data_IF_724346886545
#
_entry.id   IF_724346886545
#
_cell.length_a   1.000
_cell.length_b   1.000
_cell.length_c   1.000
_cell.angle_alpha   90.00
_cell.angle_beta   90.00
_cell.angle_gamma   90.00
#
_symmetry.space_group_name_H-M   'P 1'
#
loop_
_entity.id
_entity.type
_entity.pdbx_description
1 polymer ?
#
# COMPACT_ATOMS: atom_id res chain seq x y z
N UNK A 1 -4.66 30.11 18.80
CA UNK A 1 -4.43 28.72 19.15
C UNK A 1 -4.79 28.08 18.27
N UNK A 2 -3.39 26.94 18.06
CA UNK A 2 -3.70 25.95 17.39
C UNK A 2 -3.88 24.73 18.52
N UNK A 3 -5.60 24.16 18.07
CA UNK A 3 -5.80 23.45 19.25
C UNK A 3 -4.99 21.78 18.03
N UNK A 4 -4.17 21.10 18.77
CA UNK A 4 -3.58 19.96 18.58
C UNK A 4 -4.44 19.03 18.76
N UNK A 5 -5.16 18.34 17.41
CA UNK A 5 -6.03 17.20 17.71
C UNK A 5 -5.30 15.99 17.70
N UNK A 6 -5.11 15.28 18.45
CA UNK A 6 -4.77 13.94 18.48
C UNK A 6 -5.19 12.87 17.28
N UNK A 7 -4.05 12.63 17.06
CA UNK A 7 -4.62 11.73 15.70
C UNK A 7 -4.18 10.41 15.59
N UNK A 8 -4.52 9.42 15.15
CA UNK A 8 -4.56 8.20 15.11
C UNK A 8 -4.40 7.53 13.90
N UNK A 9 -3.19 7.07 12.94
CA UNK A 9 -3.17 6.46 11.91
C UNK A 9 -2.96 4.75 12.01
N UNK A 10 -4.25 4.45 11.08
CA UNK A 10 -4.15 3.16 11.35
C UNK A 10 -3.84 2.97 9.59
N UNK A 11 -2.95 1.37 9.34
CA UNK A 11 -2.49 0.02 8.27
C UNK A 11 -2.81 -0.58 8.53
N UNK A 12 -3.84 -1.08 6.85
CA UNK A 12 -3.91 -2.39 7.14
C UNK A 12 -3.36 -2.31 5.40
N UNK A 13 -2.49 -4.09 5.28
CA UNK A 13 -2.46 -4.31 4.04
C UNK A 13 -3.96 -5.43 3.37
N UNK A 14 -4.27 -4.94 2.56
CA UNK A 14 -5.83 -5.63 1.63
C UNK A 14 -4.83 -6.17 0.32
N UNK A 15 -5.02 -7.82 0.34
CA UNK A 15 -4.63 -8.63 -0.80
C UNK A 15 -5.72 -8.63 -1.84
N UNK A 16 -5.19 -8.14 -3.41
CA UNK A 16 -5.95 -7.92 -4.56
C UNK A 16 -5.05 -8.93 -5.46
N UNK A 17 -5.71 -9.64 -5.96
CA UNK A 17 -5.33 -10.46 -7.40
C UNK A 17 -4.61 -9.60 -8.40
N UNK A 18 -3.84 -10.29 -8.54
CA UNK A 18 -2.78 -9.44 -8.95
C UNK A 18 -3.06 -8.85 -10.26
N UNK A 19 -2.40 -8.13 -10.99
CA UNK A 19 -2.79 -7.28 -12.20
C UNK A 19 -4.45 -6.51 -12.59
N UNK A 20 -5.23 -6.94 -11.37
CA UNK A 20 -6.64 -6.81 -11.42
C UNK A 20 -6.82 -5.65 -10.15
N UNK A 21 -8.19 -4.95 -10.16
CA UNK A 21 -8.69 -4.37 -8.84
C UNK A 21 -9.66 -5.23 -8.27
N UNK A 22 -9.22 -6.51 -8.05
CA UNK A 22 -10.72 -7.76 -7.33
C UNK A 22 -9.83 -7.89 -5.76
N UNK A 23 -10.65 -7.70 -4.84
CA UNK A 23 -10.36 -7.79 -3.76
C UNK A 23 -9.90 -9.69 -3.71
N UNK A 24 -8.67 -9.97 -2.90
CA UNK A 24 -8.68 -11.57 -2.56
C UNK A 24 -9.58 -11.45 -0.91
N UNK A 25 -11.09 -12.13 -1.31
CA UNK A 25 -11.71 -11.82 -0.16
C UNK A 25 -11.91 -13.48 0.64
N UNK A 26 -10.77 -13.29 1.66
CA UNK A 26 -11.07 -14.86 2.07
C UNK A 26 -10.84 -14.65 3.69
N UNK A 27 -10.77 -15.23 4.46
CA UNK A 27 -11.44 -15.18 5.99
C UNK A 27 -10.74 -14.20 6.54
N UNK A 28 -9.22 -13.62 6.50
CA UNK A 28 -7.85 -13.19 6.72
C UNK A 28 -8.56 -11.43 6.36
N UNK A 29 -9.21 -11.41 5.25
CA UNK A 29 -9.49 -10.35 4.00
C UNK A 29 -10.74 -9.60 5.19
N UNK A 30 -11.61 -10.39 5.29
CA UNK A 30 -12.65 -10.20 5.86
C UNK A 30 -12.68 -9.98 7.36
N UNK A 31 -12.16 -10.25 8.05
CA UNK A 31 -11.62 -9.78 10.01
C UNK A 31 -10.50 -8.86 9.53
N UNK A 32 -10.05 -8.05 8.48
CA UNK A 32 -8.88 -6.88 8.36
C UNK A 32 -10.09 -6.42 8.11
N UNK A 33 -11.18 -6.21 7.09
CA UNK A 33 -12.03 -5.06 7.05
C UNK A 33 -13.33 -4.69 7.64
N UNK A 34 -13.66 -5.92 8.69
CA UNK A 34 -14.30 -6.11 9.93
C UNK A 34 -14.11 -4.86 11.18
N UNK A 35 -12.46 -5.04 11.17
CA UNK A 35 -11.67 -4.09 11.89
C UNK A 35 -11.49 -2.91 11.66
N UNK A 36 -11.08 -2.52 10.29
CA UNK A 36 -11.42 -1.14 10.02
C UNK A 36 -12.90 -0.32 9.93
N UNK A 37 -13.94 -1.27 9.80
CA UNK A 37 -15.01 -1.09 10.12
C UNK A 37 -15.38 -0.40 11.55
N UNK A 38 -14.81 -1.78 12.67
CA UNK A 38 -14.83 -1.18 13.70
C UNK A 38 -14.18 0.23 14.10
N UNK A 39 -13.18 -0.06 13.86
CA UNK A 39 -12.12 1.71 14.15
C UNK A 39 -13.15 3.10 13.48
N UNK A 40 -13.96 2.78 11.98
CA UNK A 40 -14.69 3.92 11.79
C UNK A 40 -15.80 4.24 12.43
N UNK A 41 -16.61 3.31 12.99
CA UNK A 41 -17.44 2.99 13.73
C UNK A 41 -17.17 3.88 15.46
N UNK A 42 -15.92 3.95 15.84
CA UNK A 42 -16.07 3.97 17.07
C UNK A 42 -16.47 5.84 17.26
N UNK A 43 -17.47 5.99 18.51
CA UNK A 43 -17.70 7.17 19.03
C UNK A 43 -16.93 8.22 19.68
N UNK A 44 -15.60 7.69 19.15
CA UNK A 44 -14.67 8.37 20.09
C UNK A 44 -13.96 8.95 19.46
N UNK A 45 -13.97 8.64 17.85
CA UNK A 45 -12.95 9.47 16.61
C UNK A 45 -13.84 9.84 15.62
N UNK A 46 -13.69 10.32 14.54
CA UNK A 46 -14.08 10.45 13.14
C UNK A 46 -13.00 10.26 12.57
N UNK A 47 -13.40 9.89 10.80
CA UNK A 47 -12.96 9.65 10.03
C UNK A 47 -12.11 10.45 8.99
N UNK A 48 -10.70 11.57 9.75
CA UNK A 48 -10.10 12.65 8.70
C UNK A 48 -10.08 11.95 7.30
N UNK A 49 -9.47 10.80 7.34
CA UNK A 49 -9.26 10.65 5.73
C UNK A 49 -8.90 9.29 5.20
N UNK A 50 -9.11 8.51 3.97
CA UNK A 50 -8.92 7.42 3.79
C UNK A 50 -8.37 7.17 2.49
N UNK A 51 -7.45 6.62 2.53
CA UNK A 51 -5.88 6.31 1.45
C UNK A 51 -5.95 5.28 1.18
N UNK A 52 -5.58 4.81 -0.37
CA UNK A 52 -5.53 3.62 -0.52
C UNK A 52 -3.92 3.72 -1.44
N UNK A 53 -2.83 3.15 -0.99
CA UNK A 53 -2.14 2.90 -1.68
C UNK A 53 -1.44 1.49 -2.34
N UNK A 54 -1.02 1.29 -3.28
CA UNK A 54 -0.75 0.58 -3.98
C UNK A 54 0.86 0.67 -4.19
N UNK A 55 1.72 -0.69 -4.19
CA UNK A 55 2.81 -0.71 -4.65
C UNK A 55 3.17 -1.29 -5.54
N UNK A 56 3.94 -1.46 -6.10
CA UNK A 56 3.97 -2.22 -8.05
C UNK A 56 5.43 -2.52 -7.97
N UNK A 57 5.75 -3.79 -8.22
CA UNK A 57 7.10 -4.49 -8.84
C UNK A 57 7.32 -3.91 -10.00
N UNK A 58 9.16 -3.47 -10.54
CA UNK A 58 9.15 -3.06 -12.10
C UNK A 58 9.04 -3.44 -13.07
N UNK A 59 8.87 -5.02 -13.24
CA UNK A 59 7.81 -5.27 -14.25
C UNK A 59 6.61 -5.69 -14.82
N UNK A 60 5.95 -4.63 -13.96
CA UNK A 60 4.69 -3.82 -14.31
C UNK A 60 4.93 -3.15 -15.34
N UNK A 61 3.43 -2.93 -16.10
CA UNK A 61 3.62 -1.85 -16.93
C UNK A 61 2.94 -0.47 -16.42
N UNK A 62 4.06 0.31 -16.11
CA UNK A 62 3.79 1.72 -15.51
C UNK A 62 2.51 2.36 -16.22
N UNK A 63 2.06 2.00 -17.40
CA UNK A 63 0.77 2.74 -18.23
C UNK A 63 -0.20 2.87 -17.48
N UNK A 64 -0.39 1.45 -16.77
CA UNK A 64 -1.75 1.29 -16.02
C UNK A 64 -1.42 0.97 -14.41
N UNK A 65 -0.58 1.13 -14.05
CA UNK A 65 -0.80 1.32 -13.09
C UNK A 65 -1.37 2.15 -11.49
N UNK A 66 -1.13 3.63 -12.25
CA UNK A 66 -2.28 4.70 -11.98
C UNK A 66 -3.78 4.37 -12.08
N UNK A 67 -4.17 3.38 -13.49
CA UNK A 67 -5.82 2.92 -13.41
C UNK A 67 -5.99 1.92 -12.08
N UNK A 68 -4.99 0.79 -12.14
CA UNK A 68 -5.04 0.18 -11.11
C UNK A 68 -5.30 0.40 -9.93
N UNK A 69 -4.36 1.42 -9.23
CA UNK A 69 -4.43 1.93 -8.41
C UNK A 69 -5.59 3.00 -7.89
N UNK A 70 -6.03 3.88 -8.64
CA UNK A 70 -7.36 4.04 -8.67
C UNK A 70 -8.43 3.14 -8.81
N UNK A 71 -8.93 2.34 -9.43
CA UNK A 71 -9.72 1.32 -9.19
C UNK A 71 -9.78 0.56 -8.16
N UNK A 72 -8.57 0.19 -7.19
CA UNK A 72 -8.58 -0.46 -6.11
C UNK A 72 -9.11 0.52 -4.94
N UNK A 73 -8.70 1.58 -5.44
CA UNK A 73 -9.30 2.32 -4.34
C UNK A 73 -10.37 2.42 -4.28
N UNK A 74 -11.36 2.61 -5.02
CA UNK A 74 -12.84 2.45 -5.26
C UNK A 74 -13.63 1.04 -5.40
N UNK A 75 -12.67 0.30 -5.39
CA UNK A 75 -13.46 -1.07 -4.89
C UNK A 75 -13.45 -1.01 -3.64
N UNK A 76 -12.22 -1.42 -2.56
CA UNK A 76 -12.03 -0.95 -1.22
C UNK A 76 -13.11 0.44 -0.46
N UNK A 77 -13.41 1.58 -1.18
CA UNK A 77 -14.15 2.41 -0.91
C UNK A 77 -15.75 1.84 -1.05
N UNK A 78 -16.15 1.09 -2.06
CA UNK A 78 -17.69 0.22 -2.17
C UNK A 78 -17.94 -0.35 -1.12
N UNK A 79 -17.02 -1.20 -1.06
CA UNK A 79 -16.89 -2.23 0.34
C UNK A 79 -17.29 -1.62 1.68
N UNK A 80 -16.79 -0.30 2.09
CA UNK A 80 -16.94 0.58 3.31
C UNK A 80 -17.21 1.28 3.16
N UNK A 81 -18.35 1.70 1.70
CA UNK A 81 -19.43 3.29 1.58
C UNK A 81 -20.21 3.35 2.58
N UNK A 82 -20.76 2.37 3.27
CA UNK A 82 -22.22 3.09 4.15
C UNK A 82 -21.16 2.99 5.74
N UNK A 83 -19.82 3.02 5.58
CA UNK A 83 -18.86 3.75 6.66
C UNK A 83 -18.12 4.91 7.05
N UNK A 84 -17.99 5.27 5.40
CA UNK A 84 -16.91 6.06 5.03
C UNK A 84 -17.63 7.68 5.19
N UNK A 85 -18.68 7.67 5.58
CA UNK A 85 -19.55 9.33 6.36
C UNK A 85 -19.22 10.33 4.67
N UNK A 86 -19.04 10.11 3.84
CA UNK A 86 -18.44 10.97 2.62
C UNK A 86 -17.40 11.54 2.59
N UNK A 87 -16.51 10.58 3.60
CA UNK A 87 -14.49 10.66 2.93
C UNK A 87 -14.63 10.45 1.65
N UNK A 88 -14.36 10.73 0.54
CA UNK A 88 -13.75 10.72 -0.33
C UNK A 88 -12.42 9.81 -0.18
N UNK A 89 -12.22 8.66 -0.95
CA UNK A 89 -10.74 7.84 -0.72
C UNK A 89 -10.27 8.67 -1.60
N UNK A 90 -8.53 8.42 -1.49
CA UNK A 90 -7.23 9.04 -2.03
C UNK A 90 -6.77 7.64 -2.36
N UNK A 91 -6.39 7.49 -4.02
CA UNK A 91 -5.80 6.72 -4.32
C UNK A 91 -4.12 7.23 -4.77
N UNK A 92 -3.09 6.62 -4.06
CA UNK A 92 -2.12 6.41 -4.14
C UNK A 92 -1.51 5.73 -5.08
N UNK A 93 -0.07 5.76 -5.33
CA UNK A 93 0.43 4.21 -5.85
C UNK A 93 2.57 4.44 -5.91
N UNK A 94 3.26 3.37 -5.85
CA UNK A 94 4.48 3.42 -5.66
C UNK A 94 4.67 2.70 -6.37
N UNK A 95 5.91 2.88 -7.30
CA UNK A 95 6.61 2.17 -8.38
C UNK A 95 8.16 1.60 -8.10
N UNK A 96 8.28 0.40 -7.41
CA UNK A 96 9.73 0.04 -7.39
C UNK A 96 10.16 -0.10 -8.42
N UNK A 97 11.75 0.54 -8.31
CA UNK A 97 12.91 0.25 -9.19
C UNK A 97 13.37 -0.79 -8.73
N UNK A 98 14.39 -1.44 -10.12
CA UNK A 98 15.07 -1.97 -10.10
C UNK A 98 16.13 -2.38 -9.24
N UNK A 99 16.20 -1.44 -8.51
CA UNK A 99 17.76 -0.71 -7.62
C UNK A 99 16.77 -1.09 -6.23
N UNK A 100 15.25 -1.23 -6.21
CA UNK A 100 14.77 -1.49 -4.77
C UNK A 100 14.81 -2.69 -5.20
N UNK A 101 14.46 -3.79 -5.99
CA UNK A 101 14.68 -5.10 -6.07
C UNK A 101 15.83 -5.24 -5.62
N UNK A 102 16.81 -4.81 -5.88
CA UNK A 102 18.20 -5.07 -5.41
C UNK A 102 18.83 -5.14 -4.00
N UNK A 103 17.93 -4.09 -3.50
CA UNK A 103 18.23 -3.66 -2.11
C UNK A 103 17.39 -4.67 -1.33
N UNK A 104 16.67 -5.30 -1.83
CA UNK A 104 15.55 -6.09 -1.06
C UNK A 104 16.28 -7.66 -1.22
N UNK A 105 16.77 -7.41 -2.47
CA UNK A 105 17.74 -8.95 -2.28
C UNK A 105 18.72 -8.88 -1.49
N UNK A 106 19.58 -7.25 -1.30
CA UNK A 106 20.02 -7.47 -0.19
C UNK A 106 19.41 -8.03 1.21
N UNK A 107 18.27 -7.39 1.79
CA UNK A 107 18.06 -7.67 2.75
C UNK A 107 17.75 -9.17 2.93
N UNK A 108 17.44 -10.29 2.22
CA UNK A 108 17.50 -11.50 2.10
C UNK A 108 18.67 -12.15 1.96
N UNK A 109 19.86 -11.48 1.97
CA UNK A 109 21.27 -12.08 2.13
C UNK A 109 21.49 -12.22 0.77
N UNK A 110 20.87 -12.40 -0.30
CA UNK A 110 21.32 -12.31 -1.83
C UNK A 110 22.29 -10.99 -2.50
N UNK A 111 23.15 -11.38 -1.87
CA UNK A 111 24.49 -9.92 -1.91
C UNK A 111 24.75 -9.84 -3.78
N UNK A 112 25.21 -11.37 -4.44
CA UNK A 112 25.53 -11.55 -5.62
C UNK A 112 24.72 -11.08 -6.29
N UNK A 113 23.78 -11.88 -6.22
CA UNK A 113 22.87 -11.39 -7.44
C UNK A 113 22.27 -10.06 -7.14
N UNK A 114 22.31 -9.38 -5.97
CA UNK A 114 21.71 -8.13 -5.97
C UNK A 114 22.59 -7.03 -7.33
N UNK A 115 24.11 -7.68 -6.88
CA UNK A 115 25.47 -6.70 -7.32
C UNK A 115 25.65 -6.91 -9.36
N UNK A 116 24.91 -8.15 -9.61
CA UNK A 116 24.10 -8.57 -11.08
C UNK A 116 23.46 -7.69 -11.51
N UNK A 117 21.92 -7.31 -10.93
CA UNK A 117 21.03 -5.87 -11.07
C UNK A 117 21.88 -5.00 -11.02
N UNK A 118 22.32 -4.12 -10.38
CA UNK A 118 23.09 -3.48 -10.22
C UNK A 118 24.19 -2.92 -11.41
N UNK A 119 24.76 -3.50 -11.18
CA UNK A 119 25.85 -4.10 -12.89
C UNK A 119 25.13 -3.67 -14.18
N UNK A 120 24.02 -4.26 -14.31
CA UNK A 120 22.88 -4.28 -15.35
C UNK A 120 22.41 -3.01 -15.19
N UNK A 121 21.93 -2.33 -14.28
CA UNK A 121 21.45 -1.45 -14.25
C UNK A 121 22.50 -0.06 -14.45
N UNK A 122 23.68 -0.09 -14.14
CA UNK A 122 24.72 0.80 -14.55
C UNK A 122 25.17 0.96 -15.82
N UNK A 123 25.29 -0.36 -16.75
CA UNK A 123 25.76 -0.41 -17.92
C UNK A 123 24.48 -0.10 -18.78
N UNK A 124 22.95 -0.24 -18.66
CA UNK A 124 22.14 0.19 -20.02
C UNK A 124 21.37 0.90 -19.13
N UNK A 125 20.81 1.92 -20.46
CA UNK A 125 20.01 2.71 -20.33
C UNK A 125 18.70 2.43 -20.53
N UNK A 126 18.56 1.71 -21.68
CA UNK A 126 17.44 1.25 -22.32
C UNK A 126 16.51 0.49 -21.29
N UNK A 127 15.61 1.10 -20.40
CA UNK A 127 14.30 0.28 -19.32
C UNK A 127 14.29 -1.25 -20.24
N UNK A 128 13.94 -1.37 -21.15
CA UNK A 128 13.55 -2.62 -21.92
C UNK A 128 14.32 -3.31 -22.11
N UNK A 129 15.41 -3.36 -22.04
CA UNK A 129 16.89 -3.82 -22.46
C UNK A 129 17.22 -4.45 -20.63
N UNK A 130 17.20 -3.46 -19.60
CA UNK A 130 17.40 -3.92 -18.64
C UNK A 130 16.44 -4.91 -17.82
N UNK A 131 15.03 -4.71 -18.44
CA UNK A 131 14.63 -6.44 -18.23
C UNK A 131 14.93 -7.28 -18.51
N UNK A 132 14.99 -7.42 -19.93
CA UNK A 132 15.11 -8.06 -20.91
C UNK A 132 16.24 -8.75 -20.30
N UNK A 133 17.43 -8.69 -20.12
CA UNK A 133 18.88 -8.93 -19.15
C UNK A 133 18.63 -9.48 -18.15
N UNK A 134 17.64 -8.74 -17.14
CA UNK A 134 17.44 -9.17 -15.77
C UNK A 134 16.88 -10.41 -15.92
N UNK A 135 15.75 -11.26 -16.96
CA UNK A 135 15.10 -11.84 -17.24
C UNK A 135 16.01 -13.15 -17.43
N UNK A 136 17.75 -12.77 -18.13
CA UNK A 136 18.39 -14.01 -18.74
C UNK A 136 19.07 -14.50 -17.32
N UNK A 137 19.33 -13.54 -16.16
CA UNK A 137 19.90 -14.55 -15.15
C UNK A 137 19.90 -15.61 -14.83
N UNK A 138 20.16 -16.32 -14.55
CA UNK A 138 20.44 -17.60 -13.86
C UNK A 138 19.56 -17.62 -12.94
N UNK A 139 19.51 -16.90 -11.73
CA UNK A 139 18.51 -16.75 -10.25
C UNK A 139 17.39 -16.31 -10.65
N UNK A 140 17.08 -15.92 -12.05
CA UNK A 140 15.86 -14.98 -12.26
C UNK A 140 14.42 -15.65 -11.68
N UNK A 141 13.82 -16.94 -12.00
CA UNK A 141 13.09 -17.69 -11.28
C UNK A 141 12.73 -17.74 -9.94
N UNK A 142 14.02 -18.53 -9.89
CA UNK A 142 14.21 -18.70 -8.30
C UNK A 142 14.62 -17.82 -7.06
N UNK A 143 15.07 -17.12 -7.68
CA UNK A 143 15.59 -15.86 -6.72
C UNK A 143 14.87 -14.53 -6.93
N UNK A 144 15.32 -14.30 -7.93
CA UNK A 144 14.43 -12.27 -8.57
C UNK A 144 13.13 -12.07 -8.39
N UNK A 145 12.22 -13.52 -9.40
CA UNK A 145 11.03 -13.06 -9.63
C UNK A 145 10.29 -13.36 -7.90
N UNK A 146 10.51 -14.60 -7.20
CA UNK A 146 9.85 -14.10 -5.81
C UNK A 146 9.76 -13.04 -5.26
N UNK A 147 10.97 -12.40 -4.80
CA UNK A 147 10.89 -11.12 -4.00
C UNK A 147 10.08 -10.29 -4.76
N UNK A 148 9.26 -10.45 -6.20
CA UNK A 148 8.39 -9.31 -6.40
C UNK A 148 7.18 -9.33 -5.84
N UNK A 149 6.52 -10.51 -5.06
CA UNK A 149 5.77 -10.86 -4.35
C UNK A 149 5.71 -10.10 -3.09
N UNK A 150 6.57 -9.64 -2.17
CA UNK A 150 6.90 -8.88 -1.51
C UNK A 150 6.69 -7.52 -1.87
N UNK A 151 7.26 -7.11 -2.85
CA UNK A 151 7.40 -5.66 -3.31
C UNK A 151 5.77 -5.18 -3.70
N UNK A 152 5.22 -5.64 -3.90
CA UNK A 152 3.48 -5.55 -4.12
C UNK A 152 2.22 -5.69 -3.11
N UNK A 153 1.76 -4.70 -3.15
CA UNK A 153 0.70 -4.63 -1.92
C UNK A 153 0.30 -3.33 -2.11
N UNK A 154 -0.91 -3.40 -1.62
CA UNK A 154 -2.38 -2.44 -1.18
C UNK A 154 -2.73 -1.90 0.16
N UNK A 155 -2.02 -0.76 0.59
CA UNK A 155 -2.39 -0.65 1.82
C UNK A 155 -3.60 0.28 2.04
N UNK A 156 -4.41 0.14 2.83
CA UNK A 156 -5.62 0.90 3.20
C UNK A 156 -4.86 2.05 4.63
N UNK A 157 -4.77 2.74 4.23
CA UNK A 157 -4.55 3.74 5.64
C UNK A 157 -5.49 4.60 5.90
N UNK A 158 -5.98 4.88 6.97
CA UNK A 158 -7.16 5.50 8.04
C UNK A 158 -6.24 6.76 9.14
N UNK A 159 -6.93 8.23 8.79
CA UNK A 159 -7.02 8.55 9.94
C UNK A 159 -7.80 8.76 10.68
N UNK A 160 -7.77 8.89 11.36
CA UNK A 160 -8.95 8.95 12.71
C UNK A 160 -8.52 10.40 13.71
N UNK A 161 -9.27 11.15 13.99
CA UNK A 161 -9.29 12.18 14.78
C UNK A 161 -9.98 11.75 15.90
N UNK A 162 -9.30 12.10 17.47
CA UNK A 162 -9.49 11.94 18.71
C UNK A 162 -11.06 13.10 18.69
N UNK A 163 -12.23 12.90 18.89
CA UNK A 163 -12.47 13.20 20.06
C UNK A 163 -12.42 13.87 21.16
N UNK A 164 -12.42 15.22 21.45
CA UNK A 164 -12.00 15.69 22.58
C UNK A 164 -13.62 15.87 23.82
N UNK A 165 -13.67 14.94 24.32
CA UNK A 165 -14.54 15.14 25.52
C UNK A 165 -14.09 16.62 26.59
N UNK A 166 -14.61 17.65 26.20
CA UNK A 166 -14.63 19.40 26.90
C UNK A 166 -15.67 18.47 27.87
N UNK A 167 -14.80 18.54 29.28
CA UNK A 167 -15.74 17.98 30.71
C UNK A 167 -16.27 19.66 30.26
N UNK A 168 -17.26 20.00 30.69
CA UNK A 168 -17.48 21.25 31.03
C UNK A 168 -18.00 21.22 32.53
N UNK A 169 -16.62 21.33 33.20
CA UNK A 169 -17.14 22.02 35.12
C UNK A 169 -17.94 23.04 35.02
N UNK A 170 -19.04 22.95 35.17
CA UNK A 170 -19.85 23.36 35.47
C UNK A 170 -19.24 24.30 37.08
N UNK A 171 -18.90 25.64 37.33
CA UNK A 171 -18.66 25.50 38.38
C UNK A 171 -19.95 26.33 39.12
N UNK A 172 -20.54 25.34 39.70
CA UNK A 172 -21.93 26.43 40.27
C UNK A 172 -21.06 26.97 41.62
N UNK A 173 -21.82 27.99 41.36
CA UNK A 173 -21.26 29.36 42.87
C UNK A 173 -22.68 28.93 43.67
#
# INVERSE_FOLDING_TARGET
IIEQHDTIDISTDIPFFVGTNRIDMNSITEQKIALIVQQIKSNKTYLASFEVMTAFSPEGHTRFNKEIATERANALADVLKPHLKGVTPIATYIEHSWKDVADKLREHSYVSVADSIEFIIEKESNPSMVYAKICRLPQYHDIIRPIFTKMRYTTCRLKLVKLEVRDSVHKSN
#
